data_IF_768623102341
#
_entry.id   IF_768623102341
#
_cell.length_a   1.000
_cell.length_b   1.000
_cell.length_c   1.000
_cell.angle_alpha   90.00
_cell.angle_beta   90.00
_cell.angle_gamma   90.00
#
_symmetry.space_group_name_H-M   'P 1'
#
loop_
_entity.id
_entity.type
_entity.pdbx_description
1 polymer ?
#
# COMPACT_ATOMS: atom_id res chain seq x y z
N UNK A 1 0.98 8.31 -14.30
CA UNK A 1 1.61 7.75 -13.98
C UNK A 1 2.02 6.86 -14.90
N UNK A 2 2.57 6.47 -16.05
CA UNK A 2 2.34 5.46 -16.78
C UNK A 2 3.11 4.16 -15.77
N UNK A 3 2.01 3.43 -15.23
CA UNK A 3 2.66 2.31 -15.11
C UNK A 3 2.86 1.19 -16.25
N UNK A 4 3.82 1.38 -16.53
CA UNK A 4 4.58 0.03 -17.35
C UNK A 4 4.63 -1.23 -16.92
N UNK A 5 4.33 -2.12 -17.42
CA UNK A 5 4.36 -3.47 -16.87
C UNK A 5 5.46 -4.47 -16.22
N UNK A 6 6.10 -3.81 -15.56
CA UNK A 6 7.20 -4.25 -14.74
C UNK A 6 7.15 -3.88 -13.24
N UNK A 7 6.47 -4.40 -12.61
CA UNK A 7 6.19 -4.31 -11.09
C UNK A 7 7.14 -4.85 -10.26
N UNK A 8 7.72 -5.85 -10.53
CA UNK A 8 8.94 -6.22 -9.64
C UNK A 8 10.19 -5.67 -9.43
N UNK A 9 10.61 -4.85 -8.20
CA UNK A 9 10.95 -3.94 -7.89
C UNK A 9 10.92 -2.31 -8.04
N UNK A 10 10.43 -2.02 -8.27
CA UNK A 10 9.53 -0.07 -8.49
C UNK A 10 9.56 0.27 -6.86
N UNK A 11 10.12 1.45 -7.35
CA UNK A 11 10.66 2.65 -5.60
C UNK A 11 9.13 2.96 -6.02
N UNK A 12 8.53 2.92 -4.42
CA UNK A 12 7.19 3.91 -4.10
C UNK A 12 8.01 5.17 -3.24
N UNK A 13 7.83 6.17 -4.11
CA UNK A 13 8.25 7.37 -3.87
C UNK A 13 7.23 8.72 -3.58
N UNK A 14 6.09 8.05 -3.42
CA UNK A 14 4.78 8.99 -3.61
C UNK A 14 3.99 8.61 -1.96
N UNK A 15 3.58 9.97 -1.54
CA UNK A 15 2.74 9.63 -0.67
C UNK A 15 1.30 10.94 -1.13
N UNK A 16 -0.02 10.12 -0.41
CA UNK A 16 -1.27 10.68 -0.38
C UNK A 16 -1.51 11.35 1.06
N UNK A 17 -1.60 12.68 1.40
CA UNK A 17 -2.15 13.13 2.47
C UNK A 17 -3.37 14.20 1.94
N UNK A 18 -4.23 14.69 3.22
CA UNK A 18 -4.97 14.87 3.30
C UNK A 18 -5.18 16.53 3.87
N UNK A 19 -4.70 17.36 2.95
CA UNK A 19 -4.94 19.36 4.29
C UNK A 19 -6.28 19.25 4.11
N UNK A 20 -6.58 19.95 4.83
CA UNK A 20 -7.92 20.99 5.24
C UNK A 20 -8.36 22.04 4.24
N UNK A 21 -6.68 22.75 3.68
CA UNK A 21 -7.39 23.76 2.53
C UNK A 21 -7.28 23.45 1.80
N UNK A 22 -6.39 22.40 0.93
CA UNK A 22 -5.86 21.87 -0.98
C UNK A 22 -6.41 20.75 -0.76
N UNK A 23 -7.10 19.50 0.01
CA UNK A 23 -7.86 18.56 -0.61
C UNK A 23 -6.96 17.29 -0.55
N UNK A 24 -6.98 16.58 -1.56
CA UNK A 24 -5.98 15.46 -1.28
C UNK A 24 -4.75 15.68 -2.35
N UNK A 25 -3.71 15.90 -1.23
CA UNK A 25 -2.58 16.13 -2.01
C UNK A 25 -1.41 15.13 -2.53
N UNK A 26 -0.70 14.79 -3.62
CA UNK A 26 0.32 14.16 -3.94
C UNK A 26 1.71 14.21 -3.59
N UNK A 27 2.22 13.93 -2.48
CA UNK A 27 3.70 14.48 -2.16
C UNK A 27 4.41 13.37 -2.92
N UNK A 28 5.42 13.84 -3.35
CA UNK A 28 6.81 13.13 -3.83
C UNK A 28 7.98 13.19 -3.00
N UNK A 29 8.08 11.96 -2.03
CA UNK A 29 9.15 11.68 -0.81
C UNK A 29 10.60 12.49 -0.82
N UNK A 30 10.30 13.87 -0.15
CA UNK A 30 11.47 15.06 0.00
C UNK A 30 13.30 13.83 -0.02
N UNK A 31 12.90 12.91 0.54
CA UNK A 31 14.32 12.21 0.97
C UNK A 31 14.53 10.72 0.22
N UNK A 32 15.39 10.15 -0.06
CA UNK A 32 16.11 9.03 -0.75
C UNK A 32 15.72 8.10 0.23
N UNK A 33 15.96 8.00 1.19
CA UNK A 33 15.67 7.23 2.59
C UNK A 33 14.32 6.51 2.53
N UNK A 34 13.42 7.69 1.85
CA UNK A 34 11.81 7.32 1.75
C UNK A 34 11.41 6.39 0.66
N UNK A 35 12.44 6.46 -0.17
CA UNK A 35 12.24 5.80 -1.52
C UNK A 35 12.04 4.02 -1.09
N UNK A 36 11.36 3.33 -1.23
CA UNK A 36 11.62 2.11 -0.77
C UNK A 36 11.37 0.96 -1.66
N UNK A 37 11.78 0.36 -2.14
CA UNK A 37 11.60 -1.33 -3.40
C UNK A 37 11.11 -2.35 -2.43
N UNK A 38 9.73 -2.76 -2.80
CA UNK A 38 9.03 -3.64 -1.76
C UNK A 38 8.78 -4.90 -3.15
N UNK A 39 9.37 -6.04 -2.63
CA UNK A 39 9.27 -7.43 -3.62
C UNK A 39 7.75 -7.56 -3.07
N UNK A 40 6.83 -7.80 -4.19
CA UNK A 40 5.14 -8.42 -3.88
C UNK A 40 5.45 -9.81 -4.72
N UNK A 41 4.96 -10.62 -4.18
CA UNK A 41 5.03 -12.54 -4.69
C UNK A 41 4.17 -12.33 -5.81
N UNK A 42 4.49 -13.64 -6.61
CA UNK A 42 4.40 -13.35 -7.83
C UNK A 42 2.69 -13.47 -8.65
N UNK A 43 2.20 -14.12 -7.66
CA UNK A 43 0.44 -14.16 -7.40
C UNK A 43 -0.29 -12.78 -7.10
N UNK A 44 0.67 -11.90 -5.92
CA UNK A 44 0.39 -10.62 -5.85
C UNK A 44 0.41 -9.79 -7.43
N UNK A 45 1.63 -10.15 -8.39
CA UNK A 45 1.75 -8.84 -9.14
C UNK A 45 1.27 -9.91 -10.44
N UNK A 46 0.30 -10.81 -10.35
CA UNK A 46 -0.84 -11.13 -11.03
C UNK A 46 -1.54 -10.64 -11.34
N UNK A 47 -2.26 -10.71 -10.21
CA UNK A 47 -3.79 -9.61 -9.65
C UNK A 47 -3.56 -8.27 -10.03
N UNK A 48 -2.38 -7.82 -9.54
CA UNK A 48 -1.94 -5.86 -9.57
C UNK A 48 -2.01 -5.75 -11.50
N UNK A 49 -1.58 -7.33 -12.18
CA UNK A 49 -1.69 -6.80 -13.67
C UNK A 49 -3.07 -6.78 -14.17
N UNK A 50 -3.94 -7.69 -13.76
CA UNK A 50 -5.35 -7.78 -14.32
C UNK A 50 -6.17 -6.78 -13.84
N UNK A 51 -5.94 -6.26 -12.47
CA UNK A 51 -6.46 -5.29 -12.15
C UNK A 51 -6.34 -4.01 -13.55
N UNK A 52 -4.67 -3.44 -12.88
CA UNK A 52 -4.60 -2.34 -14.25
C UNK A 52 -4.93 -2.50 -15.49
N UNK A 53 -4.78 -3.55 -16.00
CA UNK A 53 -5.93 -4.06 -17.23
C UNK A 53 -7.06 -3.44 -17.13
N UNK A 54 -7.81 -3.80 -16.13
CA UNK A 54 -9.12 -3.59 -15.63
C UNK A 54 -9.18 -1.77 -15.54
N UNK A 55 -8.33 -1.20 -15.22
CA UNK A 55 -8.62 0.27 -14.89
C UNK A 55 -7.84 1.05 -16.05
N UNK A 56 -8.76 1.92 -16.47
CA UNK A 56 -8.60 2.95 -17.62
C UNK A 56 -8.33 4.33 -16.76
N UNK A 57 -6.93 4.67 -15.72
CA UNK A 57 -6.82 5.59 -15.16
C UNK A 57 -5.07 5.32 -15.59
N UNK A 58 -4.16 6.54 -15.20
CA UNK A 58 -3.01 7.38 -14.73
C UNK A 58 -2.68 6.68 -13.49
N UNK A 59 -3.86 6.36 -12.00
CA UNK A 59 -3.53 5.94 -10.50
C UNK A 59 -3.82 4.48 -11.07
N UNK A 60 -2.48 3.62 -9.86
CA UNK A 60 -2.74 2.40 -9.85
C UNK A 60 -4.30 2.17 -9.19
N UNK A 61 -4.47 2.90 -8.08
CA UNK A 61 -5.90 2.88 -7.66
C UNK A 61 -6.50 3.79 -7.76
N UNK A 62 -7.58 4.44 -8.80
CA UNK A 62 -8.49 5.50 -8.86
C UNK A 62 -9.26 5.61 -8.15
N UNK A 63 -9.44 6.81 -7.69
CA UNK A 63 -10.82 6.96 -6.87
C UNK A 63 -12.14 6.86 -7.90
N UNK A 64 -13.09 6.04 -7.60
CA UNK A 64 -14.53 5.96 -7.52
C UNK A 64 -15.18 7.03 -8.17
N UNK A 65 -15.02 8.47 -7.70
CA UNK A 65 -16.00 9.50 -7.74
C UNK A 65 -15.46 10.59 -9.03
N UNK A 66 -14.05 10.46 -9.14
CA UNK A 66 -12.88 11.02 -9.72
C UNK A 66 -11.95 10.48 -10.40
N UNK A 67 -12.34 10.19 -11.83
CA UNK A 67 -11.39 9.38 -12.63
C UNK A 67 -9.69 10.28 -12.96
N UNK A 68 -9.67 11.61 -12.15
CA UNK A 68 -8.12 12.28 -12.60
C UNK A 68 -7.77 12.27 -10.79
N UNK A 69 -8.53 11.99 -9.67
CA UNK A 69 -7.70 11.74 -8.58
C UNK A 69 -7.43 10.15 -8.22
N UNK A 70 -6.03 9.91 -7.47
CA UNK A 70 -6.12 8.52 -6.81
C UNK A 70 -7.04 8.50 -5.53
N UNK A 71 -7.22 7.57 -5.33
CA UNK A 71 -8.16 6.78 -4.50
C UNK A 71 -8.01 7.46 -3.15
N UNK A 72 -8.26 8.22 -2.67
CA UNK A 72 -8.05 9.11 -1.38
C UNK A 72 -8.34 7.74 0.26
N UNK A 73 -7.20 8.01 1.16
CA UNK A 73 -7.06 7.06 1.98
C UNK A 73 -8.67 6.92 3.09
N UNK A 74 -9.42 7.72 3.04
CA UNK A 74 -10.40 7.46 3.49
C UNK A 74 -11.22 6.83 3.30
N UNK A 75 -11.26 6.25 2.08
CA UNK A 75 -12.11 5.85 0.81
C UNK A 75 -12.05 3.95 1.22
N UNK A 76 -10.61 3.65 1.55
CA UNK A 76 -9.94 2.35 1.60
C UNK A 76 -10.83 1.52 3.44
N UNK A 77 -11.02 2.60 3.88
CA UNK A 77 -12.03 1.90 5.19
C UNK A 77 -13.12 1.51 4.75
N UNK A 78 -14.25 2.05 4.09
CA UNK A 78 -15.68 1.19 3.96
C UNK A 78 -15.11 -0.22 3.24
N UNK A 79 -14.01 -0.09 2.71
CA UNK A 79 -14.35 -1.74 1.72
C UNK A 79 -13.72 -2.59 2.60
N UNK A 80 -12.93 -2.15 3.60
CA UNK A 80 -12.31 -3.23 4.30
C UNK A 80 -13.14 -3.95 5.34
N UNK A 81 -14.23 -2.67 6.16
CA UNK A 81 -14.90 -2.92 7.21
C UNK A 81 -15.83 -4.26 6.35
N UNK A 82 -16.44 -3.68 4.94
CA UNK A 82 -17.06 -5.07 4.08
C UNK A 82 -16.28 -6.12 4.55
N UNK A 83 -14.85 -6.39 3.83
CA UNK A 83 -14.85 -7.07 3.53
C UNK A 83 -14.97 -8.21 4.85
N UNK A 84 -14.66 -7.28 5.56
CA UNK A 84 -14.63 -8.43 7.28
C UNK A 84 -15.83 -8.47 7.59
N UNK A 85 -16.88 -8.05 7.30
CA UNK A 85 -17.99 -8.46 7.92
C UNK A 85 -18.33 -9.33 7.00
N UNK A 86 -17.73 -9.50 5.68
CA UNK A 86 -18.54 -10.98 4.40
C UNK A 86 -17.69 -12.22 4.95
N UNK A 87 -16.09 -11.84 5.74
CA UNK A 87 -14.91 -12.97 6.19
C UNK A 87 -15.73 -13.37 7.62
N UNK A 88 -16.59 -12.78 8.80
CA UNK A 88 -16.88 -12.81 10.07
C UNK A 88 -15.54 -12.43 10.85
N UNK A 89 -14.61 -11.96 10.31
CA UNK A 89 -13.24 -11.47 10.70
C UNK A 89 -13.73 -10.11 11.75
N UNK A 90 -12.59 -9.99 13.26
CA UNK A 90 -12.83 -9.01 13.91
C UNK A 90 -12.32 -8.23 13.16
N UNK A 91 -12.83 -6.56 13.64
CA UNK A 91 -12.91 -5.66 12.93
C UNK A 91 -11.53 -4.81 13.36
N UNK A 92 -10.85 -4.93 11.86
CA UNK A 92 -9.40 -3.86 12.28
C UNK A 92 -9.26 -2.63 11.35
N UNK A 93 -8.11 -1.82 11.80
CA UNK A 93 -7.96 -0.90 10.86
C UNK A 93 -6.89 -0.56 9.99
N UNK A 94 -6.76 0.57 8.84
CA UNK A 94 -6.19 -0.55 8.08
C UNK A 94 -4.62 -0.55 8.16
N UNK A 95 -3.94 0.38 9.09
CA UNK A 95 -2.92 0.10 9.68
C UNK A 95 -2.87 -0.88 10.09
N UNK A 96 -3.51 -1.93 10.96
CA UNK A 96 -3.49 -2.63 11.53
C UNK A 96 -2.96 -4.59 10.62
N UNK A 97 -3.38 -3.98 9.32
CA UNK A 97 -3.06 -5.08 7.84
C UNK A 97 -1.40 -4.57 8.22
N UNK A 98 -0.67 -3.53 8.75
CA UNK A 98 0.98 -3.41 8.56
C UNK A 98 0.94 -4.16 9.32
N UNK A 99 0.46 -3.97 10.60
CA UNK A 99 1.01 -4.58 11.78
C UNK A 99 1.10 -6.25 12.23
N UNK A 100 0.11 -6.71 11.03
CA UNK A 100 -0.09 -8.35 11.10
C UNK A 100 0.69 -8.67 10.15
N UNK A 101 1.30 -8.29 9.21
CA UNK A 101 2.28 -8.48 8.03
C UNK A 101 4.04 -8.13 8.94
N UNK A 102 4.08 -7.34 9.75
CA UNK A 102 5.42 -7.08 10.74
C UNK A 102 5.21 -8.37 11.88
N UNK A 103 4.07 -8.91 12.10
CA UNK A 103 4.04 -9.90 13.16
C UNK A 103 3.99 -11.37 12.19
N UNK A 104 3.25 -11.66 11.37
CA UNK A 104 3.09 -12.73 10.44
C UNK A 104 4.28 -12.87 9.19
N UNK A 105 4.88 -12.00 9.18
CA UNK A 105 6.30 -12.25 7.93
C UNK A 105 7.21 -13.20 8.77
N UNK A 106 7.90 -12.96 9.80
CA UNK A 106 8.89 -13.86 10.75
C UNK A 106 8.39 -14.80 11.02
N UNK A 107 7.41 -14.93 11.30
CA UNK A 107 6.54 -16.11 11.69
C UNK A 107 6.74 -17.38 10.81
N UNK A 108 6.54 -16.96 9.54
CA UNK A 108 6.76 -17.35 8.28
C UNK A 108 8.21 -17.62 7.83
N UNK A 109 9.15 -17.26 8.14
CA UNK A 109 10.65 -17.60 7.92
C UNK A 109 11.13 -16.42 7.31
N UNK A 110 10.41 -15.10 7.23
CA UNK A 110 11.06 -13.93 6.56
C UNK A 110 11.82 -13.55 7.11
N UNK A 111 13.33 -12.96 7.05
CA UNK A 111 13.88 -12.30 7.74
C UNK A 111 13.79 -11.08 8.18
N UNK A 112 14.31 -10.50 9.61
CA UNK A 112 13.77 -9.30 10.31
C UNK A 112 14.31 -8.43 9.30
N UNK A 113 15.39 -8.43 8.75
CA UNK A 113 16.00 -7.23 8.24
C UNK A 113 15.02 -7.25 7.12
N UNK A 114 14.62 -7.82 6.19
CA UNK A 114 13.73 -7.74 5.08
C UNK A 114 12.56 -7.46 5.19
N UNK A 115 11.68 -7.68 6.60
CA UNK A 115 10.56 -7.51 7.09
C UNK A 115 10.70 -5.75 7.63
N UNK A 116 11.46 -5.44 8.20
CA UNK A 116 12.48 -4.18 8.79
C UNK A 116 12.48 -2.97 7.25
N UNK A 117 13.47 -3.45 6.02
CA UNK A 117 13.03 -2.72 4.79
C UNK A 117 11.74 -2.89 4.36
N UNK A 118 11.10 -3.74 4.19
CA UNK A 118 9.85 -3.51 3.24
C UNK A 118 8.70 -2.55 4.23
N UNK A 119 8.59 -2.78 5.77
CA UNK A 119 8.02 -1.65 6.56
C UNK A 119 9.09 -0.09 6.18
N UNK A 120 9.91 0.05 6.17
CA UNK A 120 10.66 1.08 6.06
C UNK A 120 10.92 1.39 7.77
N UNK A 121 10.90 0.95 8.76
CA UNK A 121 11.08 1.14 9.58
C UNK A 121 12.29 0.52 10.50
N UNK A 122 13.30 1.48 10.60
CA UNK A 122 14.32 1.40 11.68
C UNK A 122 13.95 0.81 12.84
N UNK A 123 13.89 -0.49 13.31
CA UNK A 123 13.26 -1.31 14.26
C UNK A 123 13.99 -0.45 15.82
N UNK A 124 13.08 -0.17 16.49
CA UNK A 124 13.56 0.15 17.92
C UNK A 124 14.00 -1.37 18.54
N UNK A 125 14.87 -1.25 19.02
CA UNK A 125 15.46 -2.42 19.36
C UNK A 125 14.64 -3.31 20.75
N UNK A 126 15.24 -4.81 21.23
CA UNK A 126 14.60 -5.12 21.96
C UNK A 126 14.39 -4.27 23.29
N UNK A 127 13.67 -4.19 23.98
CA UNK A 127 13.15 -3.63 25.49
C UNK A 127 14.80 -3.45 26.44
#
# INVERSE_FOLDING_TARGET
>A
MKIKANLLNKPVNFQLYRTKENGLLVSQSKTKSSTRTVSLPPPLLNILKEYKESVNSQWMFPSPVREDLPLAPAYIRTPLCLILEHTQCKQIRFHDLRYIFATLAPQNGVDMKTVSGILGHLLPGPP
#
